data_IF_823809368651
#
_entry.id   IF_823809368651
#
_cell.length_a   1.000
_cell.length_b   1.000
_cell.length_c   1.000
_cell.angle_alpha   90.00
_cell.angle_beta   90.00
_cell.angle_gamma   90.00
#
_symmetry.space_group_name_H-M   'P 1'
#
loop_
_entity.id
_entity.type
_entity.pdbx_description
1 polymer ?
#
# COMPACT_ATOMS: atom_id res chain seq x y z
N UNK A 1 4.14 13.60 26.55
CA UNK A 1 4.77 14.31 25.48
C UNK A 1 4.11 13.09 24.77
N UNK A 2 3.28 12.76 23.82
CA UNK A 2 3.39 12.11 22.60
C UNK A 2 3.87 12.43 21.63
N UNK A 3 4.74 11.78 21.39
CA UNK A 3 5.43 12.51 20.11
C UNK A 3 4.88 11.67 18.87
N UNK A 4 3.66 11.88 18.64
CA UNK A 4 2.74 11.24 17.22
C UNK A 4 3.64 12.19 16.38
N UNK A 5 4.72 11.55 15.75
CA UNK A 5 5.18 11.93 14.60
C UNK A 5 4.22 11.83 13.43
N UNK A 6 4.14 13.30 12.97
CA UNK A 6 3.23 13.30 11.66
C UNK A 6 4.15 12.46 11.01
N UNK A 7 3.11 11.26 10.64
CA UNK A 7 3.43 10.62 9.57
C UNK A 7 1.83 10.16 8.77
N UNK A 8 0.85 11.09 9.22
CA UNK A 8 -0.01 10.56 8.34
C UNK A 8 0.17 11.39 7.22
N UNK A 9 0.85 10.91 5.89
CA UNK A 9 0.74 11.62 5.07
C UNK A 9 -0.69 12.02 3.79
N UNK A 10 -1.54 12.14 4.92
CA UNK A 10 -3.27 11.79 3.90
C UNK A 10 -3.48 10.71 3.91
N UNK A 11 -4.36 10.60 3.05
CA UNK A 11 -4.88 9.32 2.08
C UNK A 11 -3.82 9.02 1.04
N UNK A 12 -3.38 7.89 1.52
CA UNK A 12 -2.11 7.85 -0.05
C UNK A 12 -3.16 7.21 -1.12
N UNK A 13 -2.19 7.77 -2.66
CA UNK A 13 -3.08 7.25 -3.62
C UNK A 13 -3.13 5.23 -3.53
N UNK A 14 -2.54 4.57 -2.90
CA UNK A 14 -2.96 3.18 -2.81
C UNK A 14 -3.72 3.13 -2.39
N UNK A 15 -5.04 3.71 -1.35
CA UNK A 15 -5.83 3.76 -0.79
C UNK A 15 -7.24 3.97 -1.39
N UNK A 16 -7.26 5.36 -2.40
CA UNK A 16 -8.16 5.17 -3.49
C UNK A 16 -7.87 4.34 -4.32
N UNK A 17 -7.11 3.92 -5.22
CA UNK A 17 -6.57 2.69 -6.19
C UNK A 17 -7.31 1.33 -5.36
N UNK A 18 -7.39 1.06 -4.36
CA UNK A 18 -8.13 -0.18 -3.78
C UNK A 18 -9.17 0.13 -3.81
N UNK A 19 -9.74 1.45 -2.88
CA UNK A 19 -11.39 1.13 -3.32
C UNK A 19 -11.78 1.33 -4.19
N UNK A 20 -11.24 2.12 -5.41
CA UNK A 20 -11.88 2.39 -7.45
C UNK A 20 -11.91 0.97 -7.76
N UNK A 21 -10.91 -0.22 -7.41
CA UNK A 21 -10.41 -1.38 -7.54
C UNK A 21 -11.63 -2.58 -6.65
N UNK A 22 -12.21 -1.95 -5.75
CA UNK A 22 -12.95 -2.83 -4.62
C UNK A 22 -11.78 -4.10 -3.81
N UNK A 23 -11.28 -3.37 -3.84
CA UNK A 23 -9.64 -4.20 -3.48
C UNK A 23 -9.53 -4.72 -1.86
N UNK A 24 -9.30 -5.58 -1.18
CA UNK A 24 -9.42 -5.67 0.01
C UNK A 24 -8.20 -5.77 0.25
N UNK A 25 -7.62 -5.65 2.08
CA UNK A 25 -6.05 -6.12 2.29
C UNK A 25 -5.61 -7.18 2.14
N UNK A 26 -6.54 -8.47 2.19
CA UNK A 26 -6.78 -9.79 1.94
C UNK A 26 -6.63 -10.19 0.41
N UNK A 27 -7.20 -8.98 -0.36
CA UNK A 27 -6.94 -9.92 -2.02
C UNK A 27 -5.22 -9.37 -2.43
N UNK A 28 -5.13 -7.86 -1.99
CA UNK A 28 -3.42 -8.36 -2.17
C UNK A 28 -2.63 -8.82 -1.65
N UNK A 29 -2.66 -9.08 -0.53
CA UNK A 29 -1.96 -10.76 0.11
C UNK A 29 -1.68 -11.98 -0.49
N UNK A 30 -3.57 -12.00 -0.92
CA UNK A 30 -3.50 -13.41 -2.06
C UNK A 30 -2.85 -13.33 -3.43
N UNK A 31 -2.48 -12.11 -3.78
CA UNK A 31 -2.35 -11.69 -5.21
C UNK A 31 -0.82 -11.85 -4.98
N UNK A 32 -0.03 -11.50 -3.86
CA UNK A 32 1.34 -11.58 -3.62
C UNK A 32 2.19 -12.52 -3.63
N UNK A 33 3.05 -12.68 -4.68
CA UNK A 33 4.34 -13.92 -4.52
C UNK A 33 5.22 -13.71 -3.30
N UNK A 34 5.15 -12.48 -2.65
CA UNK A 34 6.03 -12.06 -1.73
C UNK A 34 5.39 -12.19 -0.24
N UNK A 35 6.08 -12.43 0.76
CA UNK A 35 5.39 -12.23 1.71
C UNK A 35 5.20 -10.83 2.69
N UNK A 36 3.43 -10.61 2.46
CA UNK A 36 3.15 -9.17 2.95
C UNK A 36 2.40 -9.78 4.17
N UNK A 37 2.03 -8.76 4.54
CA UNK A 37 1.21 -8.97 5.83
C UNK A 37 -0.52 -7.55 5.66
N UNK A 38 -1.83 -7.93 6.08
CA UNK A 38 -2.41 -6.99 6.39
C UNK A 38 -2.28 -5.86 6.93
N UNK A 39 -1.04 -5.86 8.33
CA UNK A 39 -1.42 -4.97 8.76
C UNK A 39 -0.04 -3.81 7.70
N UNK A 40 0.88 -4.42 6.96
CA UNK A 40 1.80 -3.67 6.28
C UNK A 40 0.93 -3.22 5.38
N UNK A 41 -0.30 -3.44 4.70
CA UNK A 41 -0.83 -2.96 3.59
C UNK A 41 -2.09 -1.51 4.45
N UNK A 42 -2.19 -2.30 5.72
CA UNK A 42 -3.11 -1.27 6.46
C UNK A 42 -2.16 -0.16 6.83
N UNK A 43 -1.18 -0.10 7.12
CA UNK A 43 -0.26 0.65 7.67
C UNK A 43 0.38 2.30 6.42
N UNK A 44 0.14 1.07 5.37
CA UNK A 44 0.37 1.99 3.77
C UNK A 44 -0.87 2.71 3.68
N UNK A 45 -2.20 2.43 3.58
CA UNK A 45 -3.33 3.09 3.30
C UNK A 45 -3.54 4.07 4.69
N UNK A 46 -3.23 3.92 5.59
CA UNK A 46 -2.54 5.28 6.51
C UNK A 46 -2.25 5.98 6.23
N UNK A 47 -0.70 6.54 5.10
CA UNK A 47 0.24 7.45 5.08
C UNK A 47 1.13 7.10 5.82
N UNK A 48 1.64 5.94 6.63
CA UNK A 48 2.73 5.48 7.57
C UNK A 48 3.69 4.91 6.42
N UNK A 49 4.64 5.82 6.67
CA UNK A 49 6.22 5.79 5.86
C UNK A 49 6.40 4.38 5.98
N UNK A 50 6.69 3.57 4.62
CA UNK A 50 7.01 2.31 4.67
C UNK A 50 8.47 1.94 3.97
N UNK A 51 9.28 1.15 4.40
CA UNK A 51 10.43 1.31 3.87
C UNK A 51 10.20 0.30 2.31
N UNK A 52 11.49 0.71 0.98
CA UNK A 52 11.43 0.93 -0.12
C UNK A 52 11.05 -0.46 -0.38
N UNK A 53 11.54 -2.06 0.62
CA UNK A 53 11.43 -3.11 0.10
C UNK A 53 9.75 -3.48 0.20
N UNK A 54 9.21 -2.97 1.09
CA UNK A 54 7.65 -2.85 2.04
C UNK A 54 7.17 -2.53 0.34
N UNK A 55 7.55 -1.56 0.28
CA UNK A 55 6.86 -0.91 -0.97
C UNK A 55 6.70 -1.24 -2.11
N UNK A 56 7.81 -1.56 -2.51
CA UNK A 56 7.49 -2.38 -3.87
C UNK A 56 7.08 -3.91 -3.82
N UNK A 57 6.94 -4.80 -2.58
CA UNK A 57 6.13 -6.02 -2.61
C UNK A 57 4.69 -5.22 -2.61
N UNK A 58 4.29 -4.37 -2.16
CA UNK A 58 3.04 -3.94 -1.96
C UNK A 58 2.36 -3.85 -3.68
N UNK A 59 3.33 -2.81 -4.46
CA UNK A 59 3.39 -2.45 -5.76
C UNK A 59 2.99 -3.75 -6.36
N UNK A 60 4.14 -5.02 -6.17
CA UNK A 60 4.17 -6.04 -7.20
C UNK A 60 2.37 -6.41 -7.11
N UNK A 61 2.31 -6.96 -5.49
CA UNK A 61 0.88 -7.42 -5.34
C UNK A 61 -0.07 -7.08 -5.78
N UNK A 62 0.04 -5.47 -6.25
CA UNK A 62 -1.71 -4.34 -6.35
C UNK A 62 -1.69 -4.68 -7.97
N UNK A 63 -0.07 -4.61 -8.75
CA UNK A 63 0.09 -5.12 -9.93
C UNK A 63 -0.37 -6.30 -10.46
N UNK A 64 -0.25 -7.74 -9.36
CA UNK A 64 -0.72 -8.82 -9.94
C UNK A 64 -2.43 -8.81 -9.56
N UNK A 65 -2.68 -8.58 -8.61
CA UNK A 65 -3.96 -8.05 -8.06
C UNK A 65 -5.48 -7.66 -9.20
N UNK A 66 -4.60 -6.65 -9.90
CA UNK A 66 -5.41 -5.55 -10.69
C UNK A 66 -4.94 -5.92 -12.48
N UNK A 67 -4.02 -6.54 -12.48
CA UNK A 67 -3.57 -6.89 -13.90
C UNK A 67 -2.97 -5.20 -14.73
N UNK A 68 -2.82 -4.68 -13.89
CA UNK A 68 -2.30 -3.17 -14.36
C UNK A 68 -1.22 -2.70 -13.86
N UNK A 69 -0.24 -2.13 -15.15
CA UNK A 69 1.33 -1.71 -14.21
C UNK A 69 0.90 0.13 -13.17
N UNK A 70 1.49 -0.06 -12.34
CA UNK A 70 1.66 0.76 -11.39
C UNK A 70 3.03 1.36 -11.19
N UNK A 71 3.61 2.22 -11.39
CA UNK A 71 4.82 3.23 -10.86
C UNK A 71 4.72 3.23 -8.93
N UNK A 72 5.43 3.08 -8.18
CA UNK A 72 5.53 3.91 -6.52
C UNK A 72 4.78 4.71 -6.58
N UNK A 73 5.20 5.79 -7.43
CA UNK A 73 4.56 7.23 -7.56
C UNK A 73 3.13 7.17 -7.84
N UNK A 74 2.48 6.47 -7.82
CA UNK A 74 1.25 6.31 -8.06
C UNK A 74 0.22 5.65 -6.76
N UNK A 75 1.21 4.84 -6.45
CA UNK A 75 0.99 4.26 -4.69
C UNK A 75 1.30 4.74 -3.88
N UNK A 76 2.59 5.46 -3.83
CA UNK A 76 3.22 5.91 -2.52
C UNK A 76 3.18 7.82 -2.98
N UNK A 77 2.88 8.50 -1.78
CA UNK A 77 2.86 9.57 -2.38
C UNK A 77 4.53 10.48 -1.45
N UNK A 78 5.17 9.96 -1.80
CA UNK A 78 6.80 9.97 -0.95
C UNK A 78 8.08 9.42 -1.00
#
# INVERSE_FOLDING_TARGET
MNNEIQRNMGNQPLTSIMDEKGLTAHDLVAASEEQITHKMIARGRKGRRLSRNVQFKILRALINATETQYALKDVFNY
#
